data_IF_029800160794
#
_entry.id   IF_029800160794
#
_cell.length_a   1.000
_cell.length_b   1.000
_cell.length_c   1.000
_cell.angle_alpha   90.00
_cell.angle_beta   90.00
_cell.angle_gamma   90.00
#
_symmetry.space_group_name_H-M   'P 1'
#
loop_
_entity.id
_entity.type
_entity.pdbx_description
1 polymer ?
#
# COMPACT_ATOMS: atom_id res chain seq x y z
N UNK A 1 -2.20 -33.88 47.16
CA UNK A 1 -1.83 -32.42 46.32
C UNK A 1 -2.92 -33.13 45.51
N UNK A 2 -4.15 -33.10 44.46
CA UNK A 2 -5.00 -33.12 43.74
C UNK A 2 -3.71 -32.47 41.85
N UNK A 3 -3.26 -33.42 41.53
CA UNK A 3 -2.91 -32.97 40.08
C UNK A 3 -4.36 -32.34 39.29
N UNK A 4 -3.79 -31.18 38.90
CA UNK A 4 -5.03 -30.55 37.93
C UNK A 4 -4.75 -31.15 36.48
N UNK A 5 -6.22 -31.82 36.07
CA UNK A 5 -6.57 -32.52 34.99
C UNK A 5 -6.12 -30.92 34.16
N UNK A 6 -4.97 -31.99 33.15
CA UNK A 6 -4.26 -31.20 32.09
C UNK A 6 -5.78 -31.21 31.33
N UNK A 7 -5.17 -29.87 30.80
CA UNK A 7 -6.48 -29.07 29.67
C UNK A 7 -6.70 -29.37 28.90
N UNK A 8 -7.80 -29.77 28.12
CA UNK A 8 -8.37 -30.14 26.81
C UNK A 8 -8.06 -29.44 25.61
N UNK A 9 -8.27 -30.11 24.61
CA UNK A 9 -7.89 -29.17 22.94
C UNK A 9 -9.04 -27.58 23.12
N UNK A 10 -9.85 -27.71 23.36
CA UNK A 10 -10.94 -26.43 23.26
C UNK A 10 -10.28 -26.16 24.43
N UNK A 11 -10.08 -25.86 25.44
CA UNK A 11 -9.63 -25.18 26.42
C UNK A 11 -8.30 -24.43 26.30
N UNK A 12 -7.49 -25.39 25.31
CA UNK A 12 -6.36 -24.72 25.02
C UNK A 12 -6.74 -23.73 24.05
N UNK A 13 -7.64 -23.91 22.94
CA UNK A 13 -8.35 -22.94 21.92
C UNK A 13 -8.52 -21.78 22.88
N UNK A 14 -9.55 -21.76 23.00
CA UNK A 14 -10.65 -20.50 23.92
C UNK A 14 -9.26 -19.90 24.76
N UNK A 15 -8.01 -20.87 25.20
CA UNK A 15 -6.90 -20.07 25.86
C UNK A 15 -6.24 -18.82 24.78
N UNK A 16 -5.88 -19.75 23.73
CA UNK A 16 -5.12 -18.86 22.75
C UNK A 16 -5.93 -18.02 22.03
N UNK A 17 -7.26 -18.12 21.67
CA UNK A 17 -8.45 -16.78 21.17
C UNK A 17 -8.20 -15.65 22.49
N UNK A 18 -8.46 -16.06 23.50
CA UNK A 18 -8.27 -14.91 24.81
C UNK A 18 -7.18 -14.29 24.91
N UNK A 19 -6.06 -14.99 24.76
CA UNK A 19 -4.80 -14.25 24.36
C UNK A 19 -4.33 -13.36 23.50
N UNK A 20 -4.81 -14.06 22.39
CA UNK A 20 -5.06 -12.97 20.98
C UNK A 20 -5.49 -11.86 21.05
N UNK A 21 -6.77 -11.75 21.48
CA UNK A 21 -7.65 -11.02 21.77
C UNK A 21 -7.04 -9.65 23.07
N UNK A 22 -6.60 -10.05 23.61
CA UNK A 22 -5.35 -9.32 24.58
C UNK A 22 -3.97 -8.85 24.24
N UNK A 23 -4.37 -9.25 23.19
CA UNK A 23 -2.87 -8.52 22.10
C UNK A 23 -1.32 -9.59 23.34
N UNK A 24 -1.41 -10.77 23.73
CA UNK A 24 -0.77 -11.56 24.56
C UNK A 24 -0.57 -12.07 23.32
N UNK A 25 -0.04 -12.05 22.27
CA UNK A 25 0.55 -13.24 20.87
C UNK A 25 1.60 -14.03 21.22
N UNK A 26 2.39 -14.12 21.97
CA UNK A 26 3.26 -15.12 22.50
C UNK A 26 2.39 -16.16 23.11
N UNK A 27 1.55 -15.39 24.13
CA UNK A 27 0.67 -16.79 24.79
C UNK A 27 -0.05 -17.41 23.75
N UNK A 28 -0.50 -16.58 22.95
CA UNK A 28 -1.58 -16.73 21.97
C UNK A 28 -0.86 -17.85 21.45
N UNK A 29 0.42 -17.93 20.44
CA UNK A 29 1.12 -18.63 20.06
C UNK A 29 1.22 -20.11 20.46
N UNK A 30 1.72 -20.25 21.54
CA UNK A 30 2.35 -21.10 22.87
C UNK A 30 0.91 -21.95 23.42
N UNK A 31 -0.18 -21.64 23.36
CA UNK A 31 -1.75 -22.40 23.49
C UNK A 31 -1.64 -22.85 22.17
N UNK A 32 -2.10 -21.85 20.74
CA UNK A 32 -1.95 -22.78 19.22
C UNK A 32 -1.51 -23.87 19.57
N UNK A 33 0.30 -23.71 19.86
CA UNK A 33 1.10 -24.76 19.65
C UNK A 33 0.68 -26.11 20.46
N UNK A 34 0.14 -25.90 21.74
CA UNK A 34 -0.15 -27.04 22.39
C UNK A 34 -1.77 -27.54 22.03
N UNK A 35 -2.37 -26.66 21.75
CA UNK A 35 -4.06 -27.28 20.64
C UNK A 35 -3.29 -28.34 19.35
N UNK A 36 -2.74 -27.58 18.81
CA UNK A 36 -2.54 -28.76 17.69
C UNK A 36 -1.64 -29.90 18.32
N UNK A 37 -0.60 -30.20 19.26
CA UNK A 37 -0.03 -31.51 19.66
C UNK A 37 -0.82 -31.99 19.66
N UNK A 38 -2.06 -31.70 20.43
CA UNK A 38 -3.37 -32.29 21.05
C UNK A 38 -4.23 -33.05 19.81
N UNK A 39 -4.80 -31.84 19.08
CA UNK A 39 -5.20 -32.25 17.57
C UNK A 39 -4.49 -31.11 16.81
N UNK A 40 -3.84 -32.18 15.78
CA UNK A 40 -3.25 -31.46 14.91
C UNK A 40 -4.14 -31.20 13.44
N UNK A 41 -5.53 -31.52 13.57
CA UNK A 41 -6.67 -31.43 12.48
C UNK A 41 -7.55 -30.25 12.83
N UNK A 42 -7.11 -29.02 13.97
CA UNK A 42 -7.82 -28.20 14.77
C UNK A 42 -7.78 -27.00 13.62
N UNK A 43 -8.61 -26.78 12.66
CA UNK A 43 -8.53 -25.65 11.98
C UNK A 43 -8.41 -24.08 12.90
N UNK A 44 -9.10 -23.85 14.04
CA UNK A 44 -9.03 -22.79 15.01
C UNK A 44 -7.87 -22.68 15.14
N UNK A 45 -7.04 -24.08 15.48
CA UNK A 45 -5.92 -23.86 16.20
C UNK A 45 -4.23 -23.65 15.65
N UNK A 46 -4.79 -23.58 14.35
CA UNK A 46 -3.61 -23.57 13.19
C UNK A 46 -3.94 -21.79 12.92
N UNK A 47 -5.12 -21.65 12.89
CA UNK A 47 -5.58 -20.08 12.31
C UNK A 47 -4.75 -18.99 13.25
N UNK A 48 -5.58 -19.29 14.67
CA UNK A 48 -4.56 -18.41 15.78
C UNK A 48 -3.09 -18.53 16.13
N UNK A 49 -2.24 -19.75 15.27
CA UNK A 49 -1.52 -19.93 15.44
C UNK A 49 -0.53 -18.66 14.20
N UNK A 50 -1.28 -19.02 12.99
CA UNK A 50 -0.48 -18.12 12.21
C UNK A 50 -0.88 -16.48 12.75
N UNK A 51 -1.97 -16.25 12.99
CA UNK A 51 -1.99 -14.69 13.17
C UNK A 51 -1.20 -14.24 14.13
N UNK A 52 -1.05 -15.21 15.48
CA UNK A 52 0.36 -14.95 16.35
C UNK A 52 1.56 -14.52 15.98
N UNK A 53 1.59 -15.13 15.14
CA UNK A 53 2.86 -15.32 14.25
C UNK A 53 3.08 -13.95 13.36
N UNK A 54 1.86 -13.75 12.75
CA UNK A 54 2.15 -12.49 12.21
C UNK A 54 2.14 -10.98 12.88
N UNK A 55 1.44 -10.77 13.86
CA UNK A 55 1.54 -10.05 14.93
C UNK A 55 3.10 -9.88 15.29
N UNK A 56 3.56 -10.95 15.91
CA UNK A 56 5.00 -11.00 16.39
C UNK A 56 6.07 -11.06 15.54
N UNK A 57 5.49 -9.96 14.14
CA UNK A 57 6.63 -10.28 13.10
C UNK A 57 7.06 -10.99 12.68
N UNK A 58 6.96 -12.18 13.06
CA UNK A 58 7.60 -13.72 12.23
C UNK A 58 6.95 -13.84 11.04
N UNK A 59 6.85 -13.21 9.87
CA UNK A 59 6.37 -13.35 8.67
C UNK A 59 6.28 -14.60 7.57
N UNK A 60 7.70 -15.37 7.77
CA UNK A 60 7.64 -16.48 6.87
C UNK A 60 7.28 -17.93 7.55
N UNK A 61 7.29 -17.63 8.99
CA UNK A 61 6.79 -18.85 10.02
C UNK A 61 5.16 -18.61 9.79
N UNK A 62 4.44 -17.44 10.22
CA UNK A 62 2.96 -17.37 9.70
C UNK A 62 2.83 -17.83 8.62
N UNK A 63 3.43 -17.25 6.92
CA UNK A 63 3.20 -17.78 5.75
C UNK A 63 2.89 -18.99 6.09
N UNK A 64 4.04 -19.84 6.22
CA UNK A 64 3.97 -21.36 6.47
C UNK A 64 2.94 -21.97 7.03
N UNK A 65 2.86 -21.32 8.50
CA UNK A 65 1.31 -22.10 8.97
C UNK A 65 -0.29 -21.72 8.32
N UNK A 66 0.16 -20.40 7.48
CA UNK A 66 -1.49 -20.44 7.11
C UNK A 66 -0.83 -21.31 5.62
N UNK A 67 -0.52 -21.55 5.06
CA UNK A 67 -0.10 -23.09 3.85
C UNK A 67 -0.43 -23.66 4.30
N UNK A 68 -0.03 -24.47 5.39
CA UNK A 68 -0.19 -25.94 6.38
C UNK A 68 -1.57 -26.10 6.97
N UNK A 69 -1.79 -24.89 7.22
CA UNK A 69 -3.97 -24.58 7.48
C UNK A 69 -4.31 -25.10 6.61
N UNK A 70 -4.64 -24.30 5.33
CA UNK A 70 -5.15 -24.15 4.49
C UNK A 70 -4.85 -25.50 3.53
N UNK A 71 -3.81 -26.34 4.07
CA UNK A 71 -3.78 -27.68 3.31
C UNK A 71 -4.25 -28.85 3.89
N UNK A 72 -5.08 -28.51 4.89
CA UNK A 72 -6.04 -28.92 5.99
C UNK A 72 -7.34 -28.80 5.44
N UNK A 73 -7.77 -27.61 5.11
CA UNK A 73 -9.24 -27.28 4.39
C UNK A 73 -8.87 -26.46 3.99
N UNK A 74 -8.77 -26.09 2.17
CA UNK A 74 -8.58 -25.09 1.35
C UNK A 74 -9.85 -24.22 1.32
N UNK A 75 -11.03 -24.47 1.72
CA UNK A 75 -12.65 -23.81 1.74
C UNK A 75 -12.83 -23.32 3.04
N UNK A 76 -12.44 -23.43 4.71
CA UNK A 76 -12.06 -22.81 5.66
C UNK A 76 -12.21 -21.20 5.32
N UNK A 77 -13.71 -20.48 5.76
CA UNK A 77 -13.68 -19.09 5.80
C UNK A 77 -12.76 -18.11 6.73
N UNK A 78 -12.64 -19.03 8.37
CA UNK A 78 -12.08 -17.83 8.82
C UNK A 78 -10.42 -17.90 8.55
N UNK A 79 -9.98 -19.40 8.12
CA UNK A 79 -8.24 -19.64 7.24
C UNK A 79 -8.44 -18.45 6.41
N UNK A 80 -9.25 -18.15 5.38
CA UNK A 80 -9.09 -18.02 4.24
C UNK A 80 -8.99 -15.91 4.31
N UNK A 81 -9.66 -15.82 5.34
CA UNK A 81 -9.91 -14.25 5.97
C UNK A 81 -8.35 -13.95 6.48
N UNK A 82 -8.06 -14.83 7.55
CA UNK A 82 -6.47 -14.97 8.47
C UNK A 82 -5.62 -14.22 6.96
N UNK A 83 -6.04 -15.35 6.11
CA UNK A 83 -4.56 -15.61 5.16
C UNK A 83 -4.76 -14.54 4.36
N UNK A 84 -6.19 -14.40 3.40
CA UNK A 84 -6.03 -12.81 2.56
C UNK A 84 -5.32 -11.66 3.08
N UNK A 85 -5.78 -11.74 4.20
CA UNK A 85 -5.28 -10.60 4.99
C UNK A 85 -3.72 -10.22 5.68
N UNK A 86 -3.55 -11.24 5.71
CA UNK A 86 -1.69 -11.25 6.10
C UNK A 86 -1.40 -11.01 4.80
N UNK A 87 -1.85 -11.27 3.34
CA UNK A 87 -1.14 -11.36 2.29
C UNK A 87 -1.29 -10.43 1.92
N UNK A 88 -2.33 -9.39 2.02
CA UNK A 88 -2.27 -7.83 1.49
C UNK A 88 -1.52 -6.97 2.49
N UNK A 89 -2.18 -7.10 3.73
CA UNK A 89 -2.00 -6.06 4.90
C UNK A 89 -0.40 -6.66 5.62
N UNK A 90 0.37 -7.28 5.81
CA UNK A 90 1.30 -7.20 7.04
C UNK A 90 2.57 -7.76 5.80
N UNK A 91 2.49 -8.29 4.62
CA UNK A 91 3.72 -8.76 3.80
C UNK A 91 4.23 -7.62 3.25
N UNK A 92 5.22 -6.74 3.54
CA UNK A 92 5.52 -5.37 2.73
C UNK A 92 6.77 -5.28 3.00
N UNK A 93 8.00 -6.35 2.34
CA UNK A 93 8.79 -6.32 2.44
C UNK A 93 9.50 -7.27 1.30
N UNK A 94 10.27 -6.45 0.04
CA UNK A 94 10.84 -7.33 -0.75
C UNK A 94 10.09 -6.99 -2.55
N UNK A 95 10.87 -7.48 -3.49
CA UNK A 95 10.16 -8.09 -4.98
C UNK A 95 9.36 -9.11 -4.93
N UNK A 96 9.36 -9.76 -4.10
CA UNK A 96 8.41 -10.72 -4.07
C UNK A 96 7.20 -10.10 -3.90
N UNK A 97 6.56 -9.21 -3.18
CA UNK A 97 5.34 -8.54 -3.00
C UNK A 97 4.26 -8.35 -3.70
N UNK A 98 4.23 -8.49 -5.29
CA UNK A 98 3.52 -8.63 -5.89
C UNK A 98 3.00 -9.66 -6.30
N UNK A 99 3.59 -10.67 -5.88
CA UNK A 99 3.26 -11.59 -6.33
C UNK A 99 2.19 -12.34 -5.24
N UNK A 100 2.61 -12.01 -3.47
CA UNK A 100 1.94 -12.13 -2.54
C UNK A 100 0.96 -11.44 -2.46
N UNK A 101 0.61 -10.59 -2.88
CA UNK A 101 -0.71 -9.45 -3.03
C UNK A 101 -1.66 -10.17 -3.97
N UNK A 102 -1.37 -10.79 -4.91
CA UNK A 102 -1.92 -11.16 -5.92
C UNK A 102 -2.72 -13.06 -5.50
N UNK A 103 -1.88 -13.14 -4.55
CA UNK A 103 -2.30 -14.48 -3.74
C UNK A 103 -2.95 -14.38 -2.77
N UNK A 104 -3.38 -13.23 -2.13
CA UNK A 104 -4.35 -12.27 -0.79
C UNK A 104 -5.76 -12.28 -1.74
N UNK A 105 -5.35 -11.76 -2.65
CA UNK A 105 -6.22 -11.16 -3.77
C UNK A 105 -7.02 -12.40 -4.08
N UNK A 106 -6.13 -13.92 -4.48
CA UNK A 106 -6.95 -14.65 -5.07
C UNK A 106 -7.50 -15.72 -3.87
N UNK A 107 -6.93 -15.59 -2.23
CA UNK A 107 -7.81 -15.95 -1.38
C UNK A 107 -9.25 -15.37 -1.34
N UNK A 108 -9.24 -13.77 -1.35
CA UNK A 108 -10.59 -13.10 -0.74
C UNK A 108 -11.43 -13.44 -1.91
N UNK A 109 -10.83 -13.60 -3.88
CA UNK A 109 -11.89 -14.04 -4.34
C UNK A 109 -12.73 -14.79 -4.03
N UNK A 110 -12.09 -16.44 -3.21
CA UNK A 110 -12.03 -17.47 -2.97
C UNK A 110 -13.14 -17.35 -1.99
N UNK A 111 -12.86 -17.07 -0.76
CA UNK A 111 -13.53 -16.50 -0.05
C UNK A 111 -14.71 -15.77 -0.12
N UNK A 112 -14.57 -14.70 -0.81
CA UNK A 112 -16.17 -14.26 -1.21
C UNK A 112 -16.93 -15.19 -2.10
N UNK A 113 -16.34 -15.67 -2.67
CA UNK A 113 -17.13 -16.93 -4.13
C UNK A 113 -18.29 -17.79 -2.58
N UNK A 114 -17.48 -18.21 -1.92
CA UNK A 114 -18.01 -19.36 -0.45
C UNK A 114 -18.81 -18.67 0.23
N UNK A 115 -18.12 -17.69 0.96
CA UNK A 115 -19.44 -16.89 1.56
C UNK A 115 -20.56 -16.42 1.30
N UNK A 116 -20.75 -15.65 -0.12
CA UNK A 116 -22.18 -15.81 -0.78
C UNK A 116 -22.93 -17.18 -0.81
N UNK A 117 -22.06 -17.87 -1.44
CA UNK A 117 -23.11 -19.51 -1.46
C UNK A 117 -23.49 -20.03 0.42
N UNK A 118 -22.96 -19.70 0.96
CA UNK A 118 -23.29 -19.47 2.84
C UNK A 118 -23.96 -18.33 2.91
N UNK A 119 -24.72 -17.81 2.43
CA UNK A 119 -25.80 -16.95 2.37
C UNK A 119 -25.26 -16.16 3.42
N UNK A 120 -24.26 -15.80 3.59
CA UNK A 120 -23.09 -14.24 4.12
C UNK A 120 -22.64 -13.23 3.90
N UNK A 121 -23.47 -12.18 3.87
CA UNK A 121 -23.21 -11.03 2.73
C UNK A 121 -22.28 -10.32 3.46
N UNK A 122 -22.42 -10.03 5.18
CA UNK A 122 -21.26 -9.62 5.78
C UNK A 122 -20.03 -10.32 5.23
N UNK A 123 -19.66 -11.74 5.74
CA UNK A 123 -18.09 -11.98 5.14
C UNK A 123 -18.14 -11.82 4.10
N UNK A 124 -18.64 -11.81 2.84
CA UNK A 124 -19.12 -12.20 1.31
C UNK A 124 -18.16 -9.90 1.42
N UNK A 125 -19.03 -9.19 2.00
CA UNK A 125 -18.70 -7.80 2.09
C UNK A 125 -16.67 -7.68 2.40
N UNK A 126 -16.57 -8.71 3.55
CA UNK A 126 -14.98 -8.42 4.45
C UNK A 126 -14.17 -8.71 2.82
N UNK A 127 -13.92 -9.83 2.52
CA UNK A 127 -13.70 -10.52 1.60
C UNK A 127 -13.46 -9.49 0.38
N UNK A 128 -14.80 -9.47 -0.36
CA UNK A 128 -14.49 -7.73 -1.06
C UNK A 128 -13.60 -6.73 -0.55
N UNK A 129 -13.57 -6.22 0.39
CA UNK A 129 -12.82 -5.08 1.22
C UNK A 129 -11.21 -5.51 0.95
N UNK A 130 -10.53 -6.91 1.35
CA UNK A 130 -9.89 -7.49 1.43
C UNK A 130 -8.87 -7.97 -0.20
N UNK A 131 -9.79 -7.63 -1.08
CA UNK A 131 -9.88 -8.00 -2.53
C UNK A 131 -9.66 -6.69 -3.30
N UNK A 132 -10.21 -5.88 -2.46
CA UNK A 132 -9.86 -4.32 -2.84
C UNK A 132 -8.76 -3.60 -2.74
N UNK A 133 -8.57 -4.07 -1.22
CA UNK A 133 -7.31 -3.19 -0.48
C UNK A 133 -5.75 -3.93 -1.33
N UNK A 134 -5.98 -5.39 -1.86
CA UNK A 134 -4.83 -6.07 -2.68
C UNK A 134 -4.99 -5.27 -4.36
N UNK A 135 -5.91 -5.34 -4.72
CA UNK A 135 -6.26 -4.11 -5.93
C UNK A 135 -5.65 -2.61 -5.91
N UNK A 136 -6.07 -2.17 -4.60
CA UNK A 136 -5.40 -0.73 -4.63
C UNK A 136 -3.84 -0.77 -4.35
N UNK A 137 -2.93 -1.67 -4.01
CA UNK A 137 -1.93 -1.86 -3.56
C UNK A 137 -1.28 -2.19 -5.20
N UNK A 138 -1.39 -2.99 -5.92
CA UNK A 138 -1.08 -3.33 -6.81
C UNK A 138 -1.59 -1.93 -8.14
N UNK A 139 -1.54 -0.89 -7.66
CA UNK A 139 -2.09 0.26 -8.52
C UNK A 139 -3.83 -0.42 -9.42
N UNK A 140 -4.33 -1.17 -8.99
CA UNK A 140 -5.36 -1.64 -10.07
C UNK A 140 -6.61 -0.59 -9.27
N UNK A 141 -6.61 0.63 -9.24
CA UNK A 141 -7.52 1.12 -8.47
C UNK A 141 -9.20 1.42 -9.16
N UNK A 142 -9.18 1.45 -9.91
CA UNK A 142 -10.55 1.08 -11.17
C UNK A 142 -11.25 -0.30 -10.53
N UNK A 143 -10.19 -0.97 -10.54
CA UNK A 143 -10.72 -2.53 -10.27
C UNK A 143 -11.20 -2.47 -9.06
N UNK A 144 -10.53 -1.89 -7.93
CA UNK A 144 -10.89 -1.95 -6.90
C UNK A 144 -11.96 -1.43 -6.15
N UNK A 145 -12.19 0.09 -7.18
CA UNK A 145 -13.65 0.71 -7.11
C UNK A 145 -14.77 0.07 -7.36
N UNK A 146 -14.74 -0.76 -8.11
CA UNK A 146 -15.95 -1.78 -8.98
C UNK A 146 -15.91 -3.04 -7.45
N UNK A 147 -15.17 -3.64 -6.78
CA UNK A 147 -15.24 -4.51 -6.08
C UNK A 147 -15.73 -3.91 -4.62
N UNK A 148 -15.26 -2.54 -4.55
CA UNK A 148 -16.25 -1.84 -3.43
C UNK A 148 -17.00 -1.10 -3.50
N UNK A 149 -17.74 -1.61 -4.69
CA UNK A 149 -19.99 -1.27 -4.72
C UNK A 149 -20.27 -2.36 -3.94
N UNK A 150 -19.78 -3.58 -3.96
CA UNK A 150 -19.89 -4.84 -3.19
C UNK A 150 -19.67 -4.55 -1.96
N UNK A 151 -18.54 -4.07 -1.63
CA UNK A 151 -18.17 -4.28 -0.10
C UNK A 151 -19.41 -2.79 0.59
N UNK A 152 -19.64 -2.10 0.17
CA UNK A 152 -20.14 -0.93 0.75
C UNK A 152 -21.87 -1.26 0.41
N UNK A 153 -22.27 -1.95 -0.19
CA UNK A 153 -23.57 -2.81 -0.19
C UNK A 153 -23.67 -3.49 0.97
N UNK A 154 -22.99 -4.18 1.24
CA UNK A 154 -22.74 -5.39 2.51
C UNK A 154 -22.40 -4.85 3.59
N UNK A 155 -21.40 -3.67 3.87
CA UNK A 155 -21.01 -3.17 5.06
C UNK A 155 -20.76 -1.68 4.94
N UNK A 156 -21.99 -0.97 4.81
CA UNK A 156 -22.06 0.41 4.70
C UNK A 156 -21.59 1.12 5.65
N UNK A 157 -21.17 0.96 6.94
CA UNK A 157 -20.46 1.33 8.00
C UNK A 157 -19.60 1.32 8.35
N UNK A 158 -18.95 0.46 7.61
CA UNK A 158 -17.23 -0.11 7.58
C UNK A 158 -16.54 1.15 7.35
N UNK A 159 -15.33 1.96 8.12
CA UNK A 159 -14.06 2.42 8.27
C UNK A 159 -13.29 1.98 6.80
N UNK A 160 -13.04 0.66 7.12
CA UNK A 160 -11.80 -0.02 5.91
C UNK A 160 -12.76 0.24 4.91
N UNK A 161 -13.63 0.12 4.31
CA UNK A 161 -14.55 0.30 2.78
C UNK A 161 -14.47 1.38 2.88
N UNK A 162 -14.38 2.65 3.55
CA UNK A 162 -14.68 3.85 2.74
C UNK A 162 -13.46 4.33 2.77
N UNK A 163 -12.32 4.09 3.59
CA UNK A 163 -10.75 4.28 3.31
C UNK A 163 -10.53 4.02 2.41
N UNK A 164 -10.42 2.56 2.08
CA UNK A 164 -10.15 2.24 0.66
C UNK A 164 -10.99 2.70 -0.52
N UNK A 165 -12.16 3.10 -0.50
CA UNK A 165 -12.25 4.28 -1.71
C UNK A 165 -11.66 5.07 -1.76
N UNK A 166 -12.08 5.68 -1.04
CA UNK A 166 -11.01 7.08 -0.54
C UNK A 166 -9.70 7.27 -1.17
N UNK A 167 -9.05 6.04 -0.77
CA UNK A 167 -7.90 5.93 -1.39
C UNK A 167 -7.98 6.08 -3.09
N UNK A 168 -8.91 4.75 -3.57
CA UNK A 168 -8.70 4.28 -4.86
C UNK A 168 -9.33 5.54 -5.91
N UNK A 169 -10.07 6.47 -4.82
CA UNK A 169 -11.03 7.48 -5.95
C UNK A 169 -9.22 8.74 -6.04
N UNK A 170 -8.69 8.62 -4.57
CA UNK A 170 -7.20 9.36 -4.85
C UNK A 170 -6.46 9.31 -5.77
N UNK A 171 -6.11 7.78 -6.08
CA UNK A 171 -5.05 7.31 -6.86
C UNK A 171 -5.87 7.46 -8.49
N UNK A 172 -7.13 7.68 -8.81
CA UNK A 172 -7.72 8.50 -10.00
C UNK A 172 -7.80 9.59 -10.12
N UNK A 173 -7.14 10.19 -9.17
CA UNK A 173 -7.43 12.18 -9.18
C UNK A 173 -9.19 12.10 -9.16
N UNK A 174 -9.55 11.42 -8.58
CA UNK A 174 -11.28 11.98 -8.08
C UNK A 174 -11.44 12.58 -6.83
N UNK A 175 -10.87 13.26 -6.41
CA UNK A 175 -10.30 14.11 -5.46
C UNK A 175 -11.65 14.61 -4.44
N UNK A 176 -12.66 15.12 -5.36
CA UNK A 176 -13.97 15.31 -4.69
C UNK A 176 -14.86 14.24 -3.95
N UNK A 177 -14.85 13.16 -4.86
CA UNK A 177 -15.03 11.98 -4.26
C UNK A 177 -14.53 11.60 -3.18
N UNK A 178 -13.21 11.38 -3.25
CA UNK A 178 -12.43 10.90 -2.57
C UNK A 178 -12.26 11.55 -0.94
N UNK A 179 -12.62 12.76 -1.01
CA UNK A 179 -13.16 13.87 0.09
C UNK A 179 -14.35 13.20 0.62
N UNK A 180 -15.15 13.02 -0.52
CA UNK A 180 -16.46 12.74 0.22
C UNK A 180 -16.33 11.06 1.17
N UNK A 181 -15.93 10.32 0.40
CA UNK A 181 -15.48 8.97 0.88
C UNK A 181 -14.32 8.94 2.21
N UNK A 182 -13.75 9.91 2.78
CA UNK A 182 -12.85 9.99 3.70
C UNK A 182 -13.43 10.56 4.62
N UNK A 183 -14.65 11.68 4.37
CA UNK A 183 -15.24 12.34 5.41
C UNK A 183 -16.36 10.96 6.03
N UNK A 184 -16.96 10.21 4.83
CA UNK A 184 -17.68 9.08 5.78
C UNK A 184 -16.92 8.54 6.91
N UNK A 185 -15.37 7.88 6.38
CA UNK A 185 -14.90 7.49 7.15
C UNK A 185 -14.89 7.72 8.95
N UNK A 186 -13.82 9.15 8.26
CA UNK A 186 -13.86 10.28 9.95
C UNK A 186 -15.48 10.48 10.35
N UNK A 187 -16.68 9.83 9.83
CA UNK A 187 -17.52 10.21 10.72
C UNK A 187 -17.45 9.00 11.30
N UNK A 188 -17.40 7.89 11.38
CA UNK A 188 -17.39 6.67 11.20
C UNK A 188 -16.38 6.22 12.41
N UNK A 189 -15.40 6.70 11.84
CA UNK A 189 -14.06 6.40 13.00
C UNK A 189 -13.09 7.70 12.98
N UNK A 190 -13.35 8.70 13.97
CA UNK A 190 -12.17 10.37 13.95
C UNK A 190 -11.04 9.85 14.48
N UNK A 191 -10.57 9.15 14.96
CA UNK A 191 -9.20 8.48 15.35
C UNK A 191 -8.49 7.09 13.97
N UNK A 192 -8.82 6.95 13.32
CA UNK A 192 -8.41 6.34 12.18
C UNK A 192 -7.20 7.49 11.97
N UNK A 193 -6.16 6.99 11.30
CA UNK A 193 -4.59 7.89 11.52
C UNK A 193 -4.80 8.11 9.26
N UNK A 194 -4.90 6.78 8.55
CA UNK A 194 -5.34 6.66 7.23
C UNK A 194 -6.00 7.91 6.90
N UNK A 195 -7.33 7.89 7.17
CA UNK A 195 -8.30 8.81 6.90
C UNK A 195 -7.78 10.25 7.35
N UNK A 196 -7.70 10.35 8.52
CA UNK A 196 -6.46 11.91 8.62
C UNK A 196 -5.49 12.43 7.78
N UNK A 197 -4.70 11.44 7.09
CA UNK A 197 -3.90 11.16 6.24
C UNK A 197 -4.06 11.67 4.78
N UNK A 198 -5.31 10.76 4.06
CA UNK A 198 -5.46 10.99 2.78
C UNK A 198 -6.58 12.40 2.35
N UNK A 199 -7.11 12.41 3.98
CA UNK A 199 -7.94 14.25 4.00
C UNK A 199 -6.64 14.99 4.05
N UNK A 200 -5.65 15.13 4.28
CA UNK A 200 -4.63 15.93 4.37
C UNK A 200 -4.14 16.15 2.88
N UNK A 201 -3.86 15.17 2.38
CA UNK A 201 -3.56 14.62 1.15
C UNK A 201 -4.55 15.43 -0.36
N UNK A 202 -5.86 15.17 -0.03
CA UNK A 202 -6.80 16.36 -0.60
C UNK A 202 -7.04 17.46 -0.36
N UNK A 203 -6.52 17.99 0.36
CA UNK A 203 -6.68 19.43 0.86
C UNK A 203 -5.43 20.23 0.83
N UNK A 204 -4.19 19.00 0.60
CA UNK A 204 -3.21 20.02 -0.35
C UNK A 204 -3.42 20.30 -1.76
N UNK A 205 -3.75 18.92 -2.19
CA UNK A 205 -4.33 19.13 -3.48
C UNK A 205 -5.33 20.32 -3.98
N UNK A 206 -5.97 20.78 -2.83
CA UNK A 206 -6.69 21.72 -3.31
C UNK A 206 -6.54 23.06 -2.93
N UNK A 207 -4.97 23.23 -2.56
CA UNK A 207 -4.37 24.57 -2.08
C UNK A 207 -4.89 24.88 -0.46
N UNK A 208 -5.54 24.15 0.37
CA UNK A 208 -5.98 24.49 1.61
C UNK A 208 -4.73 23.86 2.31
N UNK A 209 -3.64 24.97 2.36
CA UNK A 209 -2.53 24.30 3.27
C UNK A 209 -2.71 24.87 4.98
N UNK A 210 -4.14 25.43 5.52
CA UNK A 210 -3.84 24.82 6.77
C UNK A 210 -4.77 23.75 7.12
N UNK A 211 -5.84 23.02 6.21
CA UNK A 211 -6.70 22.05 6.48
C UNK A 211 -5.65 21.26 6.67
N UNK A 212 -4.47 21.01 5.44
CA UNK A 212 -3.79 20.00 4.82
C UNK A 212 -2.77 19.50 6.25
N UNK A 213 -2.37 21.07 6.87
CA UNK A 213 -0.93 20.82 7.71
C UNK A 213 -1.91 20.35 9.26
N UNK A 214 -3.05 20.53 9.47
CA UNK A 214 -4.28 20.08 10.81
C UNK A 214 -4.25 18.70 10.92
N UNK A 215 -4.39 18.22 9.29
CA UNK A 215 -4.94 16.90 8.78
C UNK A 215 -3.50 15.77 9.33
N UNK A 216 -2.41 16.27 8.56
CA UNK A 216 -1.26 15.55 9.19
C UNK A 216 -0.56 15.36 10.24
N UNK A 217 -0.71 16.69 10.69
CA UNK A 217 -0.37 16.71 12.57
C UNK A 217 -1.23 15.72 13.26
N UNK A 218 -2.73 15.88 12.73
CA UNK A 218 -3.52 14.94 13.11
C UNK A 218 -2.57 13.19 13.32
N UNK A 219 -3.23 12.60 11.53
CA UNK A 219 -2.61 11.13 11.32
C UNK A 219 -1.28 10.81 12.60
N UNK A 220 -0.26 12.07 11.67
CA UNK A 220 1.08 11.63 12.86
C UNK A 220 1.15 11.54 14.41
N UNK A 221 -0.38 12.01 14.94
CA UNK A 221 -0.41 12.37 16.55
C UNK A 221 -1.12 10.86 17.16
N UNK A 222 -1.55 10.21 15.85
CA UNK A 222 -2.71 9.09 16.40
C UNK A 222 -1.46 8.02 15.80
N UNK A 223 -0.55 7.95 14.72
CA UNK A 223 0.58 6.87 14.49
C UNK A 223 1.66 7.83 14.34
N UNK A 224 2.62 8.06 14.80
CA UNK A 224 3.97 8.75 14.72
C UNK A 224 4.89 7.65 13.61
N UNK A 225 4.69 6.64 14.24
CA UNK A 225 5.40 5.20 13.07
C UNK A 225 5.11 5.47 11.65
N UNK A 226 3.91 5.21 11.38
CA UNK A 226 3.05 5.39 10.30
C UNK A 226 3.49 6.71 9.50
N UNK A 227 3.51 7.72 10.16
CA UNK A 227 3.56 9.24 9.41
C UNK A 227 4.37 9.95 10.59
N UNK A 228 5.65 9.60 10.17
CA UNK A 228 6.74 10.90 10.60
C UNK A 228 7.11 11.99 9.98
N UNK A 229 7.37 12.82 10.50
CA UNK A 229 7.37 14.03 9.88
C UNK A 229 8.47 14.06 9.39
N UNK A 230 7.57 14.58 8.13
CA UNK A 230 8.71 14.57 6.50
C UNK A 230 9.45 15.53 6.35
N UNK A 231 10.66 15.61 5.91
CA UNK A 231 11.67 16.97 5.97
C UNK A 231 11.41 18.23 5.06
N UNK A 232 11.27 19.30 5.51
CA UNK A 232 11.08 20.20 4.52
C UNK A 232 12.43 20.96 4.22
N UNK A 233 12.82 21.54 3.17
CA UNK A 233 13.81 22.33 2.80
C UNK A 233 13.11 23.14 1.94
N UNK A 234 13.92 24.41 2.56
CA UNK A 234 13.59 25.44 1.09
C UNK A 234 14.50 25.30 0.03
N UNK A 235 13.63 26.10 -1.01
CA UNK A 235 13.80 25.65 -2.71
C UNK A 235 15.10 25.82 -3.46
N UNK A 236 15.79 26.63 -2.50
CA UNK A 236 17.04 26.26 -2.96
C UNK A 236 18.05 25.32 -1.80
N UNK A 237 17.32 24.94 -1.12
CA UNK A 237 18.67 23.71 -0.29
C UNK A 237 17.60 22.35 -0.75
N UNK A 238 16.31 22.44 -1.50
CA UNK A 238 16.24 21.27 -2.17
C UNK A 238 16.51 21.32 -3.71
N UNK A 239 17.40 22.12 -4.56
CA UNK A 239 18.05 22.61 -5.38
C UNK A 239 19.50 21.90 -5.44
N UNK A 240 20.16 22.59 -4.38
CA UNK A 240 21.03 21.58 -3.62
C UNK A 240 21.72 20.30 -3.71
N UNK A 241 20.13 19.69 -3.21
CA UNK A 241 20.20 18.09 -2.71
C UNK A 241 19.79 17.32 -4.25
N UNK A 242 19.76 18.36 -5.14
CA UNK A 242 19.43 17.79 -6.92
C UNK A 242 20.61 17.70 -7.22
N UNK A 243 20.94 18.90 -7.01
CA UNK A 243 22.41 19.12 -7.41
C UNK A 243 23.73 18.12 -6.91
N UNK A 244 23.72 17.41 -5.77
CA UNK A 244 24.45 16.48 -5.18
C UNK A 244 23.97 14.98 -5.67
N UNK A 245 22.52 14.83 -6.09
CA UNK A 245 21.80 13.86 -6.53
C UNK A 245 22.78 13.65 -7.92
N UNK A 246 22.74 14.32 -8.48
CA UNK A 246 22.98 14.27 -9.96
C UNK A 246 24.74 14.17 -10.00
N UNK A 247 25.37 14.66 -8.80
CA UNK A 247 27.11 14.41 -8.66
C UNK A 247 27.06 12.79 -8.29
N UNK A 248 26.41 12.16 -7.84
CA UNK A 248 26.40 11.07 -7.70
C UNK A 248 26.18 9.94 -8.56
N UNK A 249 25.23 10.31 -9.46
CA UNK A 249 24.88 9.38 -10.59
C UNK A 249 26.14 8.91 -11.54
N UNK A 250 26.02 8.06 -11.94
CA UNK A 250 27.08 6.93 -12.97
C UNK A 250 27.45 8.30 -14.24
N UNK A 251 28.44 8.20 -14.69
CA UNK A 251 28.59 9.35 -15.86
C UNK A 251 28.16 8.85 -17.05
N UNK A 252 27.39 7.45 -17.30
CA UNK A 252 26.68 7.02 -18.52
C UNK A 252 25.48 7.79 -18.18
N UNK A 253 24.96 7.63 -17.13
CA UNK A 253 23.29 8.52 -16.91
C UNK A 253 23.53 9.76 -17.08
N UNK A 254 24.51 10.59 -16.22
CA UNK A 254 24.53 12.34 -16.67
C UNK A 254 24.99 12.94 -18.05
N UNK A 255 25.55 11.98 -18.86
CA UNK A 255 25.57 12.25 -20.31
C UNK A 255 23.96 11.90 -20.99
N UNK A 256 23.55 11.53 -20.22
CA UNK A 256 21.68 11.40 -21.25
C UNK A 256 21.35 12.58 -21.05
N UNK A 257 21.41 13.17 -19.00
CA UNK A 257 20.83 14.11 -18.64
C UNK A 257 21.69 15.88 -18.86
N UNK A 258 22.38 15.52 -19.60
CA UNK A 258 23.15 16.83 -20.38
C UNK A 258 22.69 17.88 -21.26
N UNK A 259 21.48 17.16 -21.97
CA UNK A 259 20.34 18.20 -22.84
C UNK A 259 19.23 17.67 -22.29
N UNK A 260 18.87 17.39 -21.30
CA UNK A 260 17.72 17.36 -20.90
C UNK A 260 17.53 18.17 -19.78
N UNK A 261 16.53 19.34 -19.37
CA UNK A 261 16.53 19.82 -18.43
C UNK A 261 15.50 19.18 -16.85
N UNK A 262 15.90 19.47 -15.99
CA UNK A 262 15.43 18.94 -14.63
C UNK A 262 14.47 20.44 -13.99
N UNK A 263 13.35 20.13 -13.39
CA UNK A 263 12.93 21.18 -12.91
C UNK A 263 12.38 20.63 -11.56
N UNK A 264 12.11 21.45 -10.62
CA UNK A 264 11.32 21.32 -9.21
C UNK A 264 9.99 21.82 -9.66
N UNK A 265 8.74 20.91 -9.13
CA UNK A 265 7.31 21.92 -8.91
C UNK A 265 7.27 21.20 -8.01
N UNK A 266 6.08 22.00 -6.68
CA UNK A 266 5.60 21.10 -5.72
C UNK A 266 4.93 20.16 -5.63
N UNK A 267 4.19 19.74 -6.54
CA UNK A 267 3.17 18.75 -6.88
C UNK A 267 3.14 18.70 -8.56
N UNK A 268 2.41 17.15 -8.82
CA UNK A 268 1.98 17.21 -10.27
C UNK A 268 0.88 17.57 -10.64
N UNK A 269 0.73 18.28 -11.83
CA UNK A 269 -0.29 19.26 -12.36
C UNK A 269 -1.54 18.40 -12.51
N UNK A 270 -3.07 18.83 -12.63
CA UNK A 270 -3.79 17.89 -13.09
C UNK A 270 -3.42 17.62 -14.90
N UNK A 271 -3.20 18.74 -15.24
CA UNK A 271 -2.73 17.91 -17.31
C UNK A 271 -1.75 16.68 -16.90
N UNK A 272 -0.75 16.65 -16.09
CA UNK A 272 -0.03 15.62 -16.35
C UNK A 272 -0.39 14.53 -15.76
N UNK A 273 -1.02 14.37 -14.76
CA UNK A 273 -1.70 13.21 -13.92
C UNK A 273 -3.15 12.58 -14.80
N UNK A 274 -3.60 13.20 -15.71
CA UNK A 274 -4.98 12.92 -16.36
C UNK A 274 -4.71 12.92 -17.60
N UNK A 275 -3.36 12.75 -18.42
CA UNK A 275 -3.08 12.87 -19.91
C UNK A 275 -3.00 11.64 -19.98
N UNK A 276 -2.05 10.29 -19.35
CA UNK A 276 -2.67 9.02 -19.63
C UNK A 276 -4.34 8.25 -19.12
N UNK A 277 -4.34 7.35 -19.67
CA UNK A 277 -5.55 6.32 -18.86
C UNK A 277 -5.07 4.71 -18.80
N UNK A 278 -5.15 4.80 -17.77
CA UNK A 278 -5.65 5.05 -16.07
C UNK A 278 -4.57 6.52 -15.81
N UNK A 279 -5.58 7.12 -15.52
CA UNK A 279 -4.00 8.95 -14.66
C UNK A 279 -3.02 7.82 -13.57
N UNK A 280 -2.28 9.08 -13.50
CA UNK A 280 -0.63 8.59 -12.98
C UNK A 280 -1.14 9.13 -11.38
N UNK A 281 -0.93 8.72 -10.15
CA UNK A 281 -0.69 8.51 -9.08
C UNK A 281 -0.40 10.02 -8.87
N UNK A 282 -1.55 10.31 -7.90
CA UNK A 282 -0.74 11.65 -7.07
C UNK A 282 0.63 12.00 -6.47
N UNK A 283 0.95 10.78 -5.91
CA UNK A 283 2.34 10.57 -5.12
C UNK A 283 3.22 10.07 -6.34
N UNK A 284 3.31 10.00 -7.16
CA UNK A 284 4.74 9.88 -7.94
C UNK A 284 5.75 10.78 -7.84
N UNK A 285 6.93 10.74 -7.95
CA UNK A 285 8.00 11.40 -7.19
C UNK A 285 9.02 11.78 -8.43
N UNK A 286 8.54 12.08 -10.15
CA UNK A 286 8.90 12.63 -10.88
C UNK A 286 7.87 12.41 -12.13
N UNK A 287 8.72 12.89 -12.88
CA UNK A 287 7.89 12.86 -14.78
C UNK A 287 8.85 12.68 -15.43
N UNK A 288 8.82 12.27 -16.53
CA UNK A 288 9.54 12.59 -17.94
C UNK A 288 8.23 13.39 -19.11
N UNK A 289 8.88 14.75 -19.68
CA UNK A 289 8.09 15.33 -19.94
C UNK A 289 8.62 15.66 -21.47
N UNK A 290 8.58 14.92 -22.60
CA UNK A 290 8.92 14.79 -23.83
C UNK A 290 8.60 13.75 -24.67
N UNK A 291 9.07 13.96 -26.11
CA UNK A 291 9.62 12.53 -26.52
C UNK A 291 10.58 11.96 -26.41
N UNK A 292 10.62 10.32 -26.13
CA UNK A 292 11.65 9.61 -26.32
C UNK A 292 12.59 9.56 -26.97
N UNK A 293 14.16 9.16 -26.88
CA UNK A 293 14.90 9.46 -27.02
C UNK A 293 14.34 9.06 -28.88
N UNK A 294 14.51 8.00 -28.92
CA UNK A 294 14.41 6.80 -30.10
C UNK A 294 13.10 7.99 -31.41
N UNK A 295 12.44 8.44 -30.70
CA UNK A 295 11.09 9.38 -31.77
C UNK A 295 11.68 10.80 -31.78
N UNK A 296 12.24 11.06 -31.77
CA UNK A 296 13.30 12.49 -31.64
C UNK A 296 13.59 12.92 -33.51
N UNK A 297 13.85 11.87 -34.18
CA UNK A 297 14.21 11.44 -35.20
C UNK A 297 12.71 11.56 -36.48
N UNK A 298 11.76 11.73 -35.64
CA UNK A 298 10.73 11.54 -36.49
C UNK A 298 10.02 12.55 -37.03
N UNK A 299 9.09 12.98 -38.17
CA UNK A 299 8.17 14.28 -38.41
C UNK A 299 7.18 14.72 -37.58
N UNK A 300 7.29 14.47 -36.61
CA UNK A 300 5.85 14.74 -35.97
C UNK A 300 6.14 16.17 -34.91
N UNK A 301 5.73 17.06 -34.99
CA UNK A 301 6.41 18.31 -34.84
C UNK A 301 6.24 18.40 -32.90
N UNK A 302 5.91 17.66 -32.48
CA UNK A 302 5.89 17.10 -30.79
C UNK A 302 7.35 16.56 -30.09
N UNK A 303 8.13 16.01 -31.65
CA UNK A 303 9.51 15.05 -30.95
C UNK A 303 10.15 16.46 -30.55
N UNK A 304 10.13 17.98 -31.06
CA UNK A 304 10.97 18.95 -31.12
C UNK A 304 11.17 19.96 -30.10
N UNK A 305 9.83 19.06 -28.67
CA UNK A 305 10.11 20.03 -27.95
C UNK A 305 10.87 19.25 -27.14
N UNK A 306 11.22 20.60 -26.19
CA UNK A 306 12.53 20.03 -25.07
C UNK A 306 12.10 18.87 -23.82
N UNK A 307 12.91 17.86 -23.96
CA UNK A 307 12.87 17.54 -22.79
C UNK A 307 12.80 17.48 -21.32
N UNK A 308 12.12 17.12 -20.48
CA UNK A 308 12.31 17.66 -18.92
C UNK A 308 12.29 16.36 -18.01
N UNK A 309 12.80 16.42 -17.20
CA UNK A 309 11.90 15.47 -16.31
C UNK A 309 11.84 16.16 -14.79
N UNK A 310 10.46 16.44 -14.62
CA UNK A 310 10.09 16.78 -13.36
C UNK A 310 10.13 16.43 -12.28
N UNK A 311 10.89 16.74 -11.19
CA UNK A 311 10.58 16.09 -9.82
C UNK A 311 9.52 16.60 -8.81
N UNK A 312 9.07 16.09 -8.16
CA UNK A 312 8.17 16.70 -7.31
C UNK A 312 8.64 16.89 -5.54
N UNK A 313 8.80 18.14 -5.30
CA UNK A 313 9.67 18.49 -3.91
C UNK A 313 8.63 17.76 -2.68
N UNK A 314 7.30 18.03 -2.80
CA UNK A 314 6.74 17.40 -1.63
C UNK A 314 6.28 16.01 -1.21
N UNK A 315 6.32 15.45 -2.59
CA UNK A 315 6.48 14.03 -2.31
C UNK A 315 7.29 13.61 -1.88
N UNK A 316 8.99 13.88 -2.95
CA UNK A 316 10.05 13.72 -2.85
C UNK A 316 10.31 13.55 -0.75
N UNK A 317 9.93 14.70 -0.63
CA UNK A 317 10.33 15.30 0.72
C UNK A 317 9.30 13.89 1.84
N UNK A 318 8.20 14.01 1.81
CA UNK A 318 7.30 12.79 2.20
C UNK A 318 7.34 12.01 2.57
N UNK A 319 8.36 10.91 1.25
CA UNK A 319 9.22 9.64 1.38
C UNK A 319 10.00 9.50 1.96
N UNK A 320 11.52 10.70 2.27
CA UNK A 320 12.86 10.77 3.02
C UNK A 320 12.57 11.25 3.93
N UNK A 321 12.85 10.15 5.11
CA UNK A 321 13.09 10.51 6.40
C UNK A 321 14.52 11.88 6.75
N UNK A 322 15.48 11.56 6.07
CA UNK A 322 16.57 12.27 5.89
C UNK A 322 17.23 12.85 4.96
N UNK A 323 18.27 13.62 5.22
CA UNK A 323 18.25 14.81 3.48
C UNK A 323 19.35 13.58 2.58
N UNK A 324 19.84 12.71 3.87
CA UNK A 324 20.84 11.47 2.47
C UNK A 324 19.98 10.82 1.83
N UNK A 325 18.53 10.07 2.11
CA UNK A 325 17.84 9.72 1.58
C UNK A 325 17.14 10.18 0.23
N UNK A 326 16.81 11.66 1.02
CA UNK A 326 16.19 12.16 0.02
C UNK A 326 17.14 12.31 -1.42
N UNK A 327 18.26 12.68 -1.14
CA UNK A 327 19.79 12.55 -2.36
C UNK A 327 19.51 11.09 -2.87
N UNK A 328 19.68 10.10 -2.21
CA UNK A 328 19.57 9.12 -3.18
C UNK A 328 18.25 8.84 -3.61
N UNK A 329 16.90 9.30 -2.86
CA UNK A 329 15.68 8.60 -4.02
C UNK A 329 15.30 9.99 -5.05
N UNK A 330 15.86 11.29 -4.87
CA UNK A 330 16.05 11.80 -6.20
C UNK A 330 16.66 10.85 -7.23
N UNK A 331 18.07 10.61 -6.93
CA UNK A 331 18.91 9.91 -7.83
C UNK A 331 18.17 8.67 -8.09
N UNK A 332 17.53 7.97 -7.48
CA UNK A 332 16.73 6.76 -8.12
C UNK A 332 15.63 7.27 -9.21
N UNK A 333 15.12 8.24 -8.87
CA UNK A 333 14.38 9.08 -9.65
C UNK A 333 14.48 9.54 -10.87
N UNK A 334 15.71 10.14 -10.49
CA UNK A 334 16.16 10.84 -12.08
C UNK A 334 16.70 9.51 -13.19
N UNK A 335 17.41 8.09 -12.61
CA UNK A 335 17.38 6.86 -13.31
C UNK A 335 16.17 6.86 -13.88
N UNK A 336 15.27 6.43 -13.09
CA UNK A 336 13.83 6.17 -13.62
C UNK A 336 13.34 6.97 -14.71
N UNK A 337 13.17 7.91 -14.73
CA UNK A 337 13.20 9.27 -16.10
C UNK A 337 13.55 8.99 -17.07
N UNK A 338 14.99 8.64 -16.39
CA UNK A 338 15.91 8.52 -17.89
C UNK A 338 15.51 7.25 -18.44
N UNK A 339 15.07 6.08 -18.07
CA UNK A 339 14.63 5.18 -18.71
C UNK A 339 13.80 5.09 -19.44
N UNK A 340 12.48 6.15 -19.01
CA UNK A 340 11.79 6.44 -20.00
C UNK A 340 11.62 7.32 -21.02
N UNK A 341 13.01 8.28 -20.83
CA UNK A 341 13.63 9.18 -21.93
C UNK A 341 14.41 8.44 -22.68
N UNK A 342 14.90 7.30 -22.76
CA UNK A 342 15.64 5.99 -23.42
C UNK A 342 14.37 5.29 -24.22
N UNK A 343 12.98 5.39 -23.69
CA UNK A 343 11.68 4.32 -24.33
C UNK A 343 11.99 3.29 -23.82
N UNK A 344 12.49 3.25 -22.52
CA UNK A 344 11.78 1.58 -21.62
C UNK A 344 10.61 2.23 -21.17
N UNK A 345 9.15 1.35 -21.24
CA UNK A 345 8.02 0.67 -20.18
C UNK A 345 9.09 0.52 -18.30
N UNK A 346 7.60 0.59 -18.08
CA UNK A 346 7.57 0.13 -16.71
C UNK A 346 7.88 -1.45 -16.52
N UNK A 347 7.54 -2.29 -17.42
CA UNK A 347 7.77 -3.41 -17.20
C UNK A 347 9.58 -3.72 -17.57
N UNK A 348 10.18 -3.18 -18.12
CA UNK A 348 11.50 -3.13 -18.83
C UNK A 348 12.66 -2.41 -17.70
N UNK A 349 11.62 -1.06 -17.37
CA UNK A 349 12.39 -0.46 -15.90
C UNK A 349 12.54 -1.10 -14.44
N UNK A 350 11.14 -2.25 -14.33
CA UNK A 350 11.45 -3.06 -13.32
C UNK A 350 12.46 -4.01 -13.66
N UNK A 351 12.42 -4.63 -14.88
CA UNK A 351 13.56 -6.20 -15.21
C UNK A 351 14.66 -5.50 -15.28
N UNK A 352 14.83 -4.50 -15.01
CA UNK A 352 16.47 -3.95 -14.60
C UNK A 352 16.81 -3.53 -13.58
N UNK A 353 15.74 -3.20 -12.83
CA UNK A 353 16.21 -2.70 -11.35
C UNK A 353 16.57 -1.48 -11.27
N UNK A 354 15.63 -0.52 -12.27
CA UNK A 354 15.66 0.87 -12.23
C UNK A 354 14.43 1.96 -11.99
N UNK A 355 13.55 0.84 -10.61
CA UNK A 355 12.06 1.74 -10.33
C UNK A 355 12.38 2.54 -9.27
#
# INVERSE_FOLDING_TARGET
MASARPPSPEELLAASEKAFEAGRFEEALHRADEAIRRDGRSLAAHHYRAAALAELGRLEEAREAYEAALALDRDDLDLLVGAADFHVNLLQEDEAERDLVERGIALARRGAKLARKADDPALEGEFRRLEAAGLNQLGLSREALRVLQDAEAALPDSVEVMLEKGFALYELCRFGEARAALLRAEALDRDEPWTQHYLGLVAERAGDEEEARRRFGRARKLDPDAFPKPIALSPEAFDAAVEDALASLPDAVRRYLSNVAITVEDHPSDDDLLAPDPPLSPAILGLFRGAPYGQKASMDPWSHFPSAIVLYQRNLERFARTRAELIEQIGITLIHEVGHFLGLDEDELWARGLE
#
